data_IF_243260245153
#
_entry.id   IF_243260245153
#
_cell.length_a   1.000
_cell.length_b   1.000
_cell.length_c   1.000
_cell.angle_alpha   90.00
_cell.angle_beta   90.00
_cell.angle_gamma   90.00
#
_symmetry.space_group_name_H-M   'P 1'
#
loop_
_entity.id
_entity.type
_entity.pdbx_description
1 polymer ?
#
# COMPACT_ATOMS: atom_id res chain seq x y z
N UNK A 1 -16.89 -5.87 71.09
CA UNK A 1 -16.35 -6.94 69.83
C UNK A 1 -17.51 -6.60 68.86
N UNK A 2 -18.53 -5.06 68.81
CA UNK A 2 -19.18 -4.51 67.87
C UNK A 2 -19.08 -3.70 66.29
N UNK A 3 -17.37 -3.19 66.39
CA UNK A 3 -17.08 -2.39 65.48
C UNK A 3 -15.73 -2.80 64.54
N UNK A 4 -15.50 -4.24 64.53
CA UNK A 4 -14.96 -5.00 63.85
C UNK A 4 -15.73 -5.59 62.52
N UNK A 5 -17.08 -5.62 62.86
CA UNK A 5 -18.06 -6.58 61.81
C UNK A 5 -18.64 -5.50 60.46
N UNK A 6 -18.51 -4.19 60.65
CA UNK A 6 -18.57 -3.09 60.51
C UNK A 6 -17.35 -2.91 58.94
N UNK A 7 -16.17 -2.86 59.83
CA UNK A 7 -14.95 -2.60 59.03
C UNK A 7 -14.60 -4.20 57.78
N UNK A 8 -14.85 -5.22 58.54
CA UNK A 8 -15.21 -6.68 57.65
C UNK A 8 -16.29 -6.37 56.23
N UNK A 9 -17.12 -5.53 56.30
CA UNK A 9 -18.44 -5.82 55.87
C UNK A 9 -17.89 -4.65 54.62
N UNK A 10 -17.09 -3.26 55.03
CA UNK A 10 -16.68 -2.12 54.24
C UNK A 10 -15.51 -2.73 53.49
N UNK A 11 -14.76 -3.51 54.00
CA UNK A 11 -13.37 -4.62 53.07
C UNK A 11 -13.89 -5.69 51.80
N UNK A 12 -14.99 -6.30 52.49
CA UNK A 12 -15.65 -7.22 51.56
C UNK A 12 -16.08 -6.35 50.49
N UNK A 13 -17.14 -5.23 50.61
CA UNK A 13 -17.61 -4.46 49.81
C UNK A 13 -16.53 -4.52 48.69
N UNK A 14 -15.68 -3.45 49.27
CA UNK A 14 -14.27 -3.07 48.26
C UNK A 14 -14.14 -3.55 47.65
N UNK A 15 -13.37 -5.17 48.36
CA UNK A 15 -12.91 -6.50 47.27
C UNK A 15 -13.64 -6.85 46.03
N UNK A 16 -15.09 -6.86 46.59
CA UNK A 16 -15.45 -7.09 45.67
C UNK A 16 -16.01 -6.14 44.29
N UNK A 17 -16.46 -4.57 44.18
CA UNK A 17 -15.86 -4.09 43.88
C UNK A 17 -14.76 -3.89 42.19
N UNK A 18 -13.97 -3.89 43.45
CA UNK A 18 -12.24 -4.11 42.81
C UNK A 18 -12.43 -5.33 41.93
N UNK A 19 -12.64 -6.24 42.19
CA UNK A 19 -12.81 -7.15 41.46
C UNK A 19 -13.88 -7.11 40.28
N UNK A 20 -14.66 -6.48 40.42
CA UNK A 20 -15.31 -6.09 39.33
C UNK A 20 -14.85 -4.84 38.03
N UNK A 21 -14.63 -4.16 39.16
CA UNK A 21 -13.37 -3.35 37.85
C UNK A 21 -11.95 -3.98 37.19
N UNK A 22 -11.53 -5.22 37.94
CA UNK A 22 -10.42 -5.99 37.11
C UNK A 22 -11.58 -7.16 36.22
N UNK A 23 -12.73 -7.39 36.40
CA UNK A 23 -13.06 -8.37 35.65
C UNK A 23 -13.83 -7.36 34.16
N UNK A 24 -14.08 -6.10 34.66
CA UNK A 24 -14.60 -5.19 33.47
C UNK A 24 -13.56 -4.38 33.01
N UNK A 25 -12.19 -4.19 33.71
CA UNK A 25 -10.88 -3.73 33.24
C UNK A 25 -10.42 -4.63 31.78
N UNK A 26 -10.83 -5.91 31.95
CA UNK A 26 -10.85 -6.84 30.73
C UNK A 26 -12.19 -6.59 29.38
N UNK A 27 -12.33 -5.24 29.32
CA UNK A 27 -12.31 -5.45 27.87
C UNK A 27 -11.26 -5.43 26.79
N UNK A 28 -11.31 -6.76 26.28
CA UNK A 28 -10.45 -6.89 25.16
C UNK A 28 -10.36 -5.94 24.31
N UNK A 29 -8.99 -5.69 24.39
CA UNK A 29 -8.42 -4.84 23.64
C UNK A 29 -8.29 -4.75 22.03
N UNK A 30 -9.57 -5.52 21.45
CA UNK A 30 -9.98 -5.41 20.16
C UNK A 30 -9.77 -4.81 19.42
N UNK A 31 -8.95 -4.68 17.96
CA UNK A 31 -8.58 -3.45 17.29
C UNK A 31 -9.59 -2.69 16.79
N UNK A 32 -9.88 -1.23 16.53
CA UNK A 32 -11.10 -0.54 16.25
C UNK A 32 -11.26 -0.74 14.55
N UNK A 33 -12.40 -1.89 14.47
CA UNK A 33 -12.33 -1.63 12.96
C UNK A 33 -12.81 -0.14 12.28
N UNK A 34 -12.14 -0.07 11.26
CA UNK A 34 -12.65 1.15 10.47
C UNK A 34 -14.14 0.96 10.26
N UNK A 35 -14.81 2.72 10.29
CA UNK A 35 -16.47 2.17 10.38
C UNK A 35 -16.74 2.02 8.61
N UNK A 36 -15.99 2.01 7.62
CA UNK A 36 -16.37 2.08 6.20
C UNK A 36 -15.87 0.27 6.01
N UNK A 37 -15.85 -0.54 6.69
CA UNK A 37 -15.97 -1.59 6.71
C UNK A 37 -15.86 -2.48 7.29
N UNK A 38 -16.56 -3.79 6.61
CA UNK A 38 -16.90 -5.13 7.43
C UNK A 38 -16.09 -5.80 7.85
N UNK A 39 -16.14 -6.87 9.22
CA UNK A 39 -15.10 -7.55 9.89
C UNK A 39 -14.54 -8.44 8.78
N UNK A 40 -15.40 -9.20 7.59
CA UNK A 40 -14.75 -9.57 6.51
C UNK A 40 -13.40 -8.47 5.57
N UNK A 41 -13.82 -8.02 5.27
CA UNK A 41 -12.76 -6.85 5.24
C UNK A 41 -11.85 -6.45 5.75
N UNK A 42 -12.42 -6.24 6.77
CA UNK A 42 -10.62 -5.81 7.51
C UNK A 42 -10.03 -6.80 7.98
N UNK A 43 -10.45 -7.93 8.45
CA UNK A 43 -9.68 -9.20 8.68
C UNK A 43 -9.09 -9.79 7.19
N UNK A 44 -9.41 -9.36 6.19
CA UNK A 44 -8.90 -9.54 4.83
C UNK A 44 -8.16 -8.90 4.78
N UNK A 45 -7.79 -7.86 4.90
CA UNK A 45 -7.14 -6.21 4.24
C UNK A 45 -6.09 -6.44 5.59
N UNK A 46 -5.82 -6.92 6.39
CA UNK A 46 -4.68 -7.57 7.07
C UNK A 46 -3.59 -8.39 6.46
N UNK A 47 -4.14 -9.32 5.05
CA UNK A 47 -3.40 -9.83 4.24
C UNK A 47 -2.11 -8.96 3.73
N UNK A 48 -2.96 -7.48 3.66
CA UNK A 48 -1.61 -6.94 2.87
C UNK A 48 -1.37 -5.28 4.04
N UNK A 49 -1.01 -5.86 5.59
CA UNK A 49 0.16 -5.60 6.62
C UNK A 49 1.34 -5.23 5.90
N UNK A 50 2.18 -6.14 5.39
CA UNK A 50 3.84 -5.75 4.99
C UNK A 50 3.57 -4.35 4.13
N UNK A 51 2.78 -4.70 2.70
CA UNK A 51 2.87 -3.91 2.47
C UNK A 51 2.86 -2.15 2.81
N UNK A 52 1.73 -2.05 3.67
CA UNK A 52 1.17 -0.95 4.51
C UNK A 52 2.72 -0.22 5.10
N UNK A 53 3.19 -1.13 6.11
CA UNK A 53 4.42 -0.93 6.56
C UNK A 53 5.38 -0.64 5.83
N UNK A 54 5.59 -1.22 4.93
CA UNK A 54 6.86 -0.27 3.81
C UNK A 54 5.79 1.76 3.46
N UNK A 55 4.57 1.05 3.36
CA UNK A 55 4.04 2.89 3.12
C UNK A 55 4.30 3.43 4.02
N UNK A 56 4.47 2.85 5.35
CA UNK A 56 4.47 3.83 6.50
C UNK A 56 6.05 4.30 6.86
N UNK A 57 7.02 4.20 6.08
CA UNK A 57 8.45 4.40 6.39
C UNK A 57 8.41 5.77 5.71
N UNK A 58 9.00 6.60 6.68
CA UNK A 58 9.59 7.89 6.49
C UNK A 58 10.23 8.15 5.06
N UNK A 59 11.19 7.46 4.85
CA UNK A 59 11.93 7.23 3.49
C UNK A 59 11.84 6.06 3.08
N UNK A 60 11.36 5.89 2.07
CA UNK A 60 11.57 4.46 1.04
C UNK A 60 13.33 4.01 1.21
N UNK A 61 12.89 2.68 2.47
CA UNK A 61 14.34 1.85 2.21
C UNK A 61 13.88 0.90 1.40
N UNK A 62 14.86 0.19 0.44
CA UNK A 62 14.44 -1.39 0.07
C UNK A 62 15.03 -2.16 0.95
N UNK A 63 15.33 -2.27 2.26
CA UNK A 63 15.92 -2.89 3.05
C UNK A 63 14.82 -3.77 3.53
N UNK A 64 15.23 -5.76 3.25
CA UNK A 64 14.40 -6.22 3.64
C UNK A 64 13.56 -6.88 2.51
N UNK A 65 13.56 -5.84 1.18
CA UNK A 65 12.99 -6.45 -0.28
C UNK A 65 13.59 -7.05 -0.78
N UNK A 66 13.56 -8.42 -1.86
CA UNK A 66 14.10 -9.01 -2.74
C UNK A 66 13.93 -8.01 -4.11
N UNK A 67 13.02 -7.56 -4.34
CA UNK A 67 13.03 -6.63 -5.58
C UNK A 67 11.86 -5.91 -5.67
N UNK A 68 12.12 -4.54 -6.38
CA UNK A 68 11.17 -3.35 -6.71
C UNK A 68 10.71 -3.15 -7.89
N UNK A 69 9.75 -2.90 -8.03
CA UNK A 69 9.68 -2.64 -9.72
C UNK A 69 8.29 -1.77 -9.52
N UNK A 70 8.98 -0.38 -10.09
CA UNK A 70 7.46 0.77 -10.63
C UNK A 70 7.12 1.21 -11.93
N UNK A 71 5.75 1.52 -12.03
CA UNK A 71 5.76 1.23 -13.05
C UNK A 71 4.95 2.62 -13.42
N UNK A 72 4.72 3.40 -14.66
CA UNK A 72 3.79 3.81 -15.43
C UNK A 72 3.74 3.37 -16.84
N UNK A 73 2.53 3.52 -16.62
CA UNK A 73 1.71 3.18 -18.33
C UNK A 73 0.68 3.97 -18.56
N UNK A 74 1.12 4.76 -19.96
CA UNK A 74 0.27 5.42 -20.12
C UNK A 74 -0.48 5.04 -21.41
N UNK A 75 -1.67 4.83 -22.04
CA UNK A 75 -2.10 5.10 -23.30
C UNK A 75 -3.07 6.33 -23.52
N UNK A 76 -2.77 6.34 -24.98
CA UNK A 76 -3.93 7.86 -25.32
C UNK A 76 -4.27 7.15 -26.99
N UNK A 77 -5.48 6.65 -26.57
CA UNK A 77 -5.26 5.69 -28.38
C UNK A 77 -5.17 4.60 -28.31
N UNK A 78 -4.29 5.24 -29.76
CA UNK A 78 -3.00 4.12 -29.89
C UNK A 78 -1.82 4.34 -29.68
N UNK A 79 -1.31 5.17 -29.03
CA UNK A 79 -0.28 5.67 -28.47
C UNK A 79 0.01 5.28 -27.11
N UNK A 80 1.48 4.36 -27.19
CA UNK A 80 1.40 3.58 -25.66
C UNK A 80 2.92 3.78 -25.46
N UNK A 81 3.04 4.39 -24.04
CA UNK A 81 4.13 4.86 -23.67
C UNK A 81 4.58 4.05 -21.71
N UNK A 82 5.45 3.52 -21.83
CA UNK A 82 5.89 3.17 -20.48
C UNK A 82 7.11 3.59 -20.17
N UNK A 83 7.06 3.68 -19.04
CA UNK A 83 8.13 4.01 -17.56
C UNK A 83 8.18 3.04 -16.43
N UNK A 84 9.57 2.35 -16.63
CA UNK A 84 9.69 1.34 -15.88
C UNK A 84 10.90 1.39 -15.41
N UNK A 85 10.81 1.50 -13.60
CA UNK A 85 12.01 1.09 -12.89
C UNK A 85 12.02 -0.04 -12.36
N UNK A 86 13.25 -1.15 -12.51
CA UNK A 86 13.35 -2.44 -12.30
C UNK A 86 14.21 -2.27 -11.44
N UNK A 87 14.24 -3.16 -9.82
CA UNK A 87 15.43 -2.98 -9.03
C UNK A 87 15.06 -4.65 -8.22
N UNK A 88 16.51 -5.51 -8.21
CA UNK A 88 17.11 -6.20 -7.63
C UNK A 88 18.05 -5.85 -6.30
N UNK A 89 17.39 -6.50 -5.51
CA UNK A 89 18.03 -5.74 -4.06
C UNK A 89 19.16 -6.62 -3.81
N UNK A 90 20.26 -6.65 -3.54
CA UNK A 90 21.50 -7.54 -3.27
C UNK A 90 21.74 -6.86 -2.10
N UNK A 91 23.02 -7.68 -0.90
CA UNK A 91 22.84 -7.25 0.23
C UNK A 91 24.16 -5.93 0.56
N UNK A 92 24.56 -5.57 -0.55
CA UNK A 92 25.67 -4.98 -0.84
C UNK A 92 25.34 -3.50 -1.73
N UNK A 93 24.67 -3.61 -2.52
CA UNK A 93 23.97 -2.59 -3.72
C UNK A 93 23.34 -2.91 -3.83
N UNK A 94 21.96 -1.93 -4.41
CA UNK A 94 20.78 -1.55 -4.95
C UNK A 94 20.90 -1.61 -6.55
N UNK A 95 20.68 -2.48 -7.21
CA UNK A 95 21.03 -1.93 -8.74
C UNK A 95 20.01 -2.85 -10.03
N UNK A 96 19.56 -1.63 -10.28
CA UNK A 96 18.61 -2.01 -11.40
C UNK A 96 18.65 -1.53 -12.66
N UNK A 97 17.45 -1.78 -14.03
CA UNK A 97 17.39 -0.86 -14.65
C UNK A 97 16.01 0.15 -14.60
N UNK A 98 16.29 1.54 -15.39
CA UNK A 98 15.29 2.17 -16.23
C UNK A 98 14.87 1.87 -17.54
N UNK A 99 13.74 1.58 -17.83
CA UNK A 99 13.19 1.51 -19.40
C UNK A 99 12.04 2.34 -19.51
N UNK A 100 12.72 2.93 -20.64
CA UNK A 100 11.40 3.64 -21.26
C UNK A 100 11.07 2.96 -22.88
N UNK A 101 10.14 2.64 -22.82
CA UNK A 101 8.75 1.82 -24.11
C UNK A 101 8.11 2.90 -24.48
N UNK A 102 8.18 3.61 -25.96
CA UNK A 102 7.67 4.30 -26.76
C UNK A 102 6.85 3.23 -28.03
N UNK A 103 5.41 2.99 -28.07
CA UNK A 103 5.36 2.00 -29.17
C UNK A 103 6.12 1.11 -28.95
N UNK A 104 7.10 0.74 -30.11
CA UNK A 104 7.74 -0.17 -30.36
C UNK A 104 9.48 -0.14 -29.95
N UNK A 105 9.52 1.34 -30.10
CA UNK A 105 10.63 1.23 -29.35
C UNK A 105 11.10 1.15 -27.75
N UNK A 106 12.52 0.88 -27.57
CA UNK A 106 12.67 0.58 -26.30
C UNK A 106 14.20 1.10 -26.15
N UNK A 107 14.18 1.85 -24.73
CA UNK A 107 15.81 1.96 -24.28
C UNK A 107 15.73 1.94 -23.06
N UNK A 108 16.91 1.42 -22.43
CA UNK A 108 17.42 0.92 -21.46
C UNK A 108 18.76 1.38 -20.61
N UNK A 109 18.72 1.75 -19.60
CA UNK A 109 19.93 2.39 -18.72
C UNK A 109 19.79 1.65 -17.26
N UNK A 110 21.39 1.45 -17.15
CA UNK A 110 21.28 1.05 -15.85
C UNK A 110 21.30 1.94 -14.37
N UNK A 111 20.76 1.60 -13.73
CA UNK A 111 20.46 2.52 -12.26
C UNK A 111 20.86 1.66 -10.76
N UNK A 112 20.92 2.80 -10.05
CA UNK A 112 21.35 2.41 -8.76
C UNK A 112 20.91 3.28 -8.33
N UNK A 113 20.26 2.79 -7.02
CA UNK A 113 19.32 3.32 -6.02
C UNK A 113 20.14 3.78 -4.31
N UNK A 114 19.82 5.14 -4.37
CA UNK A 114 20.90 5.40 -2.55
C UNK A 114 19.90 7.15 -2.45
N UNK A 115 19.61 7.20 -1.24
CA UNK A 115 19.17 7.87 -0.09
C UNK A 115 17.81 8.55 -1.19
N UNK A 116 17.00 7.18 -1.15
CA UNK A 116 15.63 7.91 -1.59
C UNK A 116 15.59 8.21 -3.34
N UNK A 117 17.04 8.24 -3.84
CA UNK A 117 17.07 8.39 -5.39
C UNK A 117 17.44 7.46 -6.35
N UNK A 118 17.13 7.69 -7.88
CA UNK A 118 17.99 7.06 -8.51
C UNK A 118 19.22 7.71 -9.04
N UNK A 119 20.33 6.97 -9.30
CA UNK A 119 21.39 7.38 -10.03
C UNK A 119 21.60 6.75 -11.32
N UNK A 120 21.87 7.63 -12.73
CA UNK A 120 21.43 6.66 -13.72
C UNK A 120 22.93 6.82 -14.40
N UNK A 121 23.67 5.24 -14.67
CA UNK A 121 24.64 5.31 -15.64
C UNK A 121 25.20 5.80 -16.76
N UNK A 122 23.85 6.48 -17.64
CA UNK A 122 24.37 7.40 -18.53
C UNK A 122 23.08 7.94 -18.77
N UNK A 123 23.13 9.22 -19.99
CA UNK A 123 21.91 10.29 -20.20
C UNK A 123 20.67 9.32 -20.76
N UNK A 124 19.53 9.96 -20.21
CA UNK A 124 17.99 9.45 -20.58
C UNK A 124 17.44 11.00 -20.76
N UNK A 125 16.36 10.71 -21.27
CA UNK A 125 15.05 11.85 -21.05
C UNK A 125 13.93 11.29 -21.58
N UNK A 126 12.82 11.04 -20.78
CA UNK A 126 12.92 11.83 -19.49
C UNK A 126 13.31 10.75 -18.14
N UNK A 127 14.12 11.66 -16.88
CA UNK A 127 14.09 10.85 -15.87
C UNK A 127 12.80 10.04 -15.18
N UNK A 128 13.34 9.43 -14.25
CA UNK A 128 11.56 8.66 -14.12
C UNK A 128 11.39 9.44 -12.70
N UNK A 129 9.63 9.50 -12.23
CA UNK A 129 8.95 10.24 -11.34
C UNK A 129 9.49 9.80 -9.90
N UNK A 130 10.15 10.49 -9.45
CA UNK A 130 10.62 10.47 -7.77
C UNK A 130 9.56 10.01 -7.16
N UNK A 131 8.37 10.70 -7.30
CA UNK A 131 7.28 10.75 -6.33
C UNK A 131 6.39 9.25 -6.56
N UNK A 132 6.43 8.64 -7.76
CA UNK A 132 6.01 7.60 -8.53
C UNK A 132 6.89 6.26 -7.77
N UNK A 133 8.23 6.20 -7.57
CA UNK A 133 8.90 5.84 -7.46
C UNK A 133 9.20 5.63 -5.49
N UNK A 134 8.76 6.67 -5.05
CA UNK A 134 8.76 6.43 -3.70
C UNK A 134 7.34 6.15 -3.31
N UNK A 135 6.02 5.56 -4.25
CA UNK A 135 4.70 5.74 -3.71
C UNK A 135 4.08 6.51 -2.79
N UNK A 136 3.73 7.74 -4.21
CA UNK A 136 2.68 9.04 -3.89
C UNK A 136 1.32 8.60 -2.81
N UNK A 137 1.49 7.73 -2.05
CA UNK A 137 0.08 7.26 -1.26
C UNK A 137 0.75 6.37 -0.15
N UNK A 138 -0.44 6.59 0.89
CA UNK A 138 0.07 6.34 2.27
C UNK A 138 -1.45 5.11 2.85
N UNK A 139 -1.09 4.81 3.97
CA UNK A 139 -1.98 4.04 4.56
C UNK A 139 -3.37 4.43 4.78
N UNK A 140 -3.27 5.90 5.12
CA UNK A 140 -4.65 6.77 5.64
C UNK A 140 -5.02 6.59 4.52
N UNK A 141 -4.53 6.70 3.24
CA UNK A 141 -5.49 6.57 1.97
C UNK A 141 -5.98 5.92 1.80
N UNK A 142 -5.94 4.33 1.92
CA UNK A 142 -6.22 3.46 1.53
C UNK A 142 -7.69 2.89 3.03
N UNK A 143 -7.04 3.67 4.20
CA UNK A 143 -8.19 3.54 5.38
C UNK A 143 -9.57 4.52 4.62
N UNK A 144 -9.29 5.65 4.31
CA UNK A 144 -10.29 6.62 3.69
C UNK A 144 -11.06 5.83 3.37
N UNK A 145 -10.90 4.95 1.77
CA UNK A 145 -11.58 4.32 0.58
C UNK A 145 -12.21 3.47 1.06
N UNK A 146 -13.75 3.14 0.66
CA UNK A 146 -14.55 2.19 1.21
C UNK A 146 -13.66 1.16 0.09
N UNK A 147 -13.91 -0.17 0.88
CA UNK A 147 -13.74 -1.66 0.08
C UNK A 147 -14.73 -1.67 -0.89
N UNK A 148 -14.80 -2.05 -2.81
CA UNK A 148 -15.68 -2.70 -3.03
C UNK A 148 -15.36 -4.16 -3.88
N UNK A 149 -14.73 -4.55 -3.60
CA UNK A 149 -14.70 -6.10 -3.02
C UNK A 149 -13.12 -6.45 -2.66
N UNK A 150 -13.49 -7.76 -2.45
CA UNK A 150 -12.02 -8.68 -1.88
C UNK A 150 -12.60 -9.84 -3.21
N UNK A 151 -11.09 -10.54 -3.14
CA UNK A 151 -10.62 -11.90 -4.28
C UNK A 151 -9.70 -12.71 -3.45
N UNK A 152 -10.25 -13.78 -2.91
CA UNK A 152 -9.40 -15.07 -2.71
C UNK A 152 -9.29 -16.14 -3.45
N UNK A 153 -8.47 -16.16 -4.20
CA UNK A 153 -8.02 -17.78 -4.87
C UNK A 153 -7.97 -18.81 -4.12
N UNK A 154 -8.94 -20.00 -4.28
CA UNK A 154 -8.60 -21.13 -3.57
C UNK A 154 -7.78 -22.22 -4.05
N UNK A 155 -7.07 -21.82 -5.09
CA UNK A 155 -5.95 -23.21 -5.45
C UNK A 155 -5.02 -22.18 -5.03
N UNK A 156 -4.44 -21.09 -4.98
CA UNK A 156 -3.27 -19.84 -5.54
C UNK A 156 -3.27 -18.96 -4.12
N UNK A 157 -1.91 -18.63 -4.06
CA UNK A 157 -2.20 -17.85 -2.69
C UNK A 157 -2.38 -15.95 -2.90
N UNK A 158 -3.06 -16.14 -4.16
CA UNK A 158 -3.17 -14.80 -4.89
C UNK A 158 -4.68 -14.53 -4.02
N UNK A 159 -4.58 -13.10 -3.44
CA UNK A 159 -5.61 -12.42 -2.57
C UNK A 159 -5.72 -10.61 -3.56
N UNK A 160 -6.73 -10.27 -3.94
CA UNK A 160 -6.86 -8.92 -3.93
C UNK A 160 -8.32 -8.18 -3.96
N UNK A 161 -7.63 -6.77 -3.04
CA UNK A 161 -8.54 -5.96 -2.42
C UNK A 161 -8.70 -4.80 -3.59
N UNK A 162 -10.10 -4.54 -3.89
CA UNK A 162 -10.37 -3.39 -4.74
C UNK A 162 -11.30 -2.56 -4.04
N UNK A 163 -10.78 -1.38 -3.86
CA UNK A 163 -11.26 -0.15 -3.30
C UNK A 163 -12.48 0.37 -4.26
N UNK A 164 -13.25 1.05 -3.63
CA UNK A 164 -14.09 2.38 -4.53
C UNK A 164 -13.68 3.16 -5.45
N UNK A 165 -14.04 3.53 -6.05
CA UNK A 165 -13.76 4.65 -7.45
C UNK A 165 -13.90 5.88 -6.34
N UNK A 166 -13.01 6.79 -6.80
CA UNK A 166 -12.88 8.18 -6.05
C UNK A 166 -12.61 9.28 -7.14
N UNK A 167 -12.96 10.75 -6.91
CA UNK A 167 -12.69 11.30 -7.91
C UNK A 167 -12.38 12.80 -7.70
N UNK A 168 -12.06 13.17 -5.83
CA UNK A 168 -11.78 14.05 -5.24
C UNK A 168 -10.76 14.44 -4.39
N UNK A 169 -10.26 12.92 -4.19
CA UNK A 169 -8.56 13.48 -3.54
C UNK A 169 -7.90 14.14 -4.09
N UNK A 170 -6.89 14.36 -2.85
CA UNK A 170 -5.74 15.40 -3.43
C UNK A 170 -5.12 14.43 -4.44
N UNK A 171 -4.81 13.05 -3.97
CA UNK A 171 -4.02 12.45 -5.00
C UNK A 171 -4.28 11.81 -6.65
N UNK A 172 -6.07 12.15 -6.22
CA UNK A 172 -6.49 12.25 -7.83
C UNK A 172 -6.45 12.88 -8.52
N UNK A 173 -6.69 14.33 -7.67
CA UNK A 173 -6.65 15.87 -8.67
C UNK A 173 -5.20 15.94 -9.81
N UNK A 174 -3.87 16.02 -8.26
CA UNK A 174 -2.33 15.63 -8.76
C UNK A 174 -2.48 14.84 -9.94
N UNK A 175 -2.80 13.51 -9.96
CA UNK A 175 -2.38 12.85 -11.13
C UNK A 175 -3.21 13.08 -12.33
N UNK A 176 -4.20 13.72 -12.67
CA UNK A 176 -5.06 14.29 -13.39
C UNK A 176 -4.42 15.17 -13.82
N UNK A 177 -4.33 16.14 -13.38
CA UNK A 177 -3.26 17.52 -13.64
C UNK A 177 -1.75 16.90 -14.51
N UNK A 178 -1.08 16.27 -13.43
CA UNK A 178 0.01 15.37 -14.21
C UNK A 178 0.15 15.29 -15.70
N UNK A 179 -1.03 14.23 -15.63
CA UNK A 179 -1.10 13.30 -16.72
C UNK A 179 -2.14 14.22 -17.85
N UNK A 180 -2.78 15.25 -17.59
CA UNK A 180 -3.40 15.95 -18.64
C UNK A 180 -4.91 15.14 -18.77
N UNK A 181 -5.60 14.24 -17.99
CA UNK A 181 -6.30 13.21 -18.00
C UNK A 181 -8.08 14.00 -18.01
N UNK A 182 -8.58 13.30 -19.14
CA UNK A 182 -9.94 14.15 -19.41
C UNK A 182 -10.99 13.75 -17.83
N UNK A 183 -11.88 14.91 -18.27
CA UNK A 183 -12.93 15.21 -16.99
C UNK A 183 -13.73 13.82 -16.72
N UNK A 184 -13.76 13.29 -17.91
CA UNK A 184 -14.51 11.84 -17.23
C UNK A 184 -13.95 10.69 -16.66
N UNK A 185 -12.56 11.39 -16.38
CA UNK A 185 -11.74 10.16 -15.91
C UNK A 185 -11.95 9.18 -14.00
N UNK A 186 -11.75 8.55 -14.08
CA UNK A 186 -11.98 7.33 -12.69
C UNK A 186 -10.80 7.13 -12.10
N UNK A 187 -10.63 7.21 -11.17
CA UNK A 187 -9.52 6.56 -10.12
C UNK A 187 -10.00 5.28 -9.73
N UNK A 188 -9.52 4.02 -9.84
CA UNK A 188 -9.70 3.10 -9.21
C UNK A 188 -8.53 2.23 -8.59
N UNK A 189 -8.27 1.95 -7.22
CA UNK A 189 -7.58 1.28 -6.37
C UNK A 189 -7.65 -0.17 -6.05
N UNK A 190 -6.38 -0.55 -5.85
CA UNK A 190 -6.62 -2.48 -5.60
C UNK A 190 -4.59 -2.33 -4.96
N UNK A 191 -4.88 -3.23 -4.23
CA UNK A 191 -3.85 -3.93 -3.59
C UNK A 191 -4.12 -5.54 -3.79
N UNK A 192 -3.24 -6.00 -4.65
CA UNK A 192 -2.19 -7.96 -4.57
C UNK A 192 -1.37 -8.69 -3.98
N UNK A 193 -1.63 -9.47 -3.59
CA UNK A 193 -0.77 -10.74 -2.57
C UNK A 193 -1.05 -11.67 -3.69
N UNK A 194 0.22 -12.36 -4.06
CA UNK A 194 0.46 -13.42 -4.85
C UNK A 194 1.92 -14.11 -4.01
N UNK A 195 2.15 -15.45 -5.14
CA UNK A 195 3.44 -16.15 -4.60
C UNK A 195 4.59 -15.26 -5.00
N UNK A 196 5.50 -16.04 -3.71
CA UNK A 196 6.89 -15.56 -3.13
C UNK A 196 6.83 -14.27 -2.68
N UNK A 197 5.54 -14.61 -1.38
CA UNK A 197 5.44 -12.94 -0.87
C UNK A 197 5.58 -11.23 -1.91
N UNK A 198 4.72 -11.80 -3.09
CA UNK A 198 4.74 -10.78 -4.25
C UNK A 198 3.84 -9.54 -3.49
N UNK A 199 3.50 -8.16 -3.07
CA UNK A 199 2.76 -7.34 -2.93
C UNK A 199 2.55 -6.30 -4.15
N UNK A 200 1.32 -6.00 -4.94
CA UNK A 200 0.99 -5.21 -5.76
C UNK A 200 0.09 -3.99 -4.95
N UNK A 201 0.62 -2.59 -5.82
CA UNK A 201 -0.14 -1.79 -5.69
C UNK A 201 -0.57 -0.88 -7.06
N UNK A 202 -1.92 -1.08 -7.41
CA UNK A 202 -2.37 -0.75 -8.70
C UNK A 202 -3.58 0.77 -8.90
N UNK A 203 -2.70 2.00 -9.13
CA UNK A 203 -3.89 3.26 -9.44
C UNK A 203 -4.05 3.20 -10.86
N UNK A 204 -5.46 2.88 -11.33
CA UNK A 204 -5.80 2.88 -12.63
C UNK A 204 -6.90 4.25 -12.83
N UNK A 205 -6.37 5.09 -13.69
CA UNK A 205 -7.46 6.31 -13.82
C UNK A 205 -7.38 6.10 -15.89
N UNK A 206 -8.80 5.83 -15.68
CA UNK A 206 -9.35 5.58 -16.89
C UNK A 206 -10.55 6.18 -17.42
N UNK A 207 -10.32 7.16 -18.69
CA UNK A 207 -11.23 7.83 -19.15
C UNK A 207 -11.53 7.11 -20.73
N UNK A 208 -12.32 7.55 -21.76
CA UNK A 208 -13.06 7.03 -22.28
C UNK A 208 -11.61 7.20 -23.87
N UNK A 209 -10.58 8.04 -23.70
CA UNK A 209 -9.73 8.39 -24.35
C UNK A 209 -8.43 8.29 -23.68
N UNK A 210 -8.20 7.97 -22.53
CA UNK A 210 -6.95 7.84 -21.91
C UNK A 210 -6.61 7.13 -20.76
N UNK A 211 -5.83 6.01 -20.73
CA UNK A 211 -5.45 5.46 -19.50
C UNK A 211 -4.15 5.76 -18.89
N UNK A 212 -4.13 5.79 -17.64
CA UNK A 212 -2.94 5.68 -16.79
C UNK A 212 -2.97 4.86 -15.35
N UNK A 213 -2.35 4.06 -15.87
CA UNK A 213 -1.87 3.07 -14.37
C UNK A 213 -0.65 3.06 -13.97
N UNK A 214 -0.86 3.39 -12.91
CA UNK A 214 0.64 3.48 -12.12
C UNK A 214 0.92 2.31 -11.38
N UNK A 215 1.54 1.71 -11.23
CA UNK A 215 1.43 0.08 -10.78
C UNK A 215 2.64 0.15 -9.53
N UNK A 216 2.91 -0.50 -8.56
CA UNK A 216 4.49 -1.25 -7.71
C UNK A 216 3.96 -2.40 -7.38
N UNK A 217 5.12 -3.34 -7.57
CA UNK A 217 5.27 -4.96 -6.74
C UNK A 217 6.64 -4.80 -6.36
N UNK A 218 6.28 -5.33 -5.19
CA UNK A 218 7.57 -5.53 -3.52
C UNK A 218 7.67 -6.80 -3.59
N UNK A 219 8.73 -7.57 -3.78
CA UNK A 219 8.82 -9.06 -3.35
C UNK A 219 9.82 -8.90 -2.12
N UNK A 220 8.95 -9.41 -1.08
CA UNK A 220 9.63 -9.51 0.17
C UNK A 220 10.81 -10.44 0.63
N UNK A 221 12.18 -10.37 1.31
CA UNK A 221 13.16 -11.47 1.73
C UNK A 221 11.93 -12.13 2.78
N UNK A 222 11.86 -13.28 2.10
CA UNK A 222 11.22 -14.62 3.18
C UNK A 222 12.06 -14.85 4.20
N UNK A 223 11.02 -14.31 5.17
CA UNK A 223 12.24 -14.91 6.49
C UNK A 223 12.16 -16.10 6.45
N UNK A 224 13.15 -16.89 7.16
CA UNK A 224 13.63 -18.32 7.37
C UNK A 224 13.20 -19.01 8.40
#
# INVERSE_FOLDING_TARGET
>A
MKNNKRLFWVVSVMLMLSTLFALNGCSLGGETIPKNRTNEQYEFEKTFEPIFKFLEQDKKEFTGLKSYTSEVYIKNQDEVKKYEVDVDINQSDIKGVYIITLGEDKETVPVTYSNGKLNYESEINPLFDEEILNLMVSRDYFASLDVKKTFKSAETELSDIIYQSENQSELYKKIVEKYNLPSDTKLSVSLGYAYYDRYDILLNLESKEKLVQISTAIYLVKEK
#
